data_IF_419575280066
#
_entry.id   IF_419575280066
#
_cell.length_a   1.000
_cell.length_b   1.000
_cell.length_c   1.000
_cell.angle_alpha   90.00
_cell.angle_beta   90.00
_cell.angle_gamma   90.00
#
_symmetry.space_group_name_H-M   'P 1'
#
loop_
_entity.id
_entity.type
_entity.pdbx_description
1 polymer ?
#
# COMPACT_ATOMS: atom_id res chain seq x y z
N UNK A 1 23.81 -0.91 18.55
CA UNK A 1 22.51 -0.53 18.97
C UNK A 1 21.94 -1.76 18.17
N UNK A 2 20.28 -2.73 19.03
CA UNK A 2 19.66 -3.09 17.99
C UNK A 2 18.98 -2.80 17.16
N UNK A 3 19.22 -3.44 15.96
CA UNK A 3 18.30 -3.48 15.07
C UNK A 3 16.60 -3.52 14.85
N UNK A 4 15.84 -2.83 14.07
CA UNK A 4 14.28 -3.24 14.35
C UNK A 4 14.10 -4.54 13.19
N UNK A 5 12.92 -5.58 14.15
CA UNK A 5 12.97 -6.43 13.50
C UNK A 5 11.72 -6.10 12.55
N UNK A 6 11.52 -7.09 11.77
CA UNK A 6 10.12 -7.11 10.13
C UNK A 6 9.83 -7.97 10.05
N UNK A 7 8.71 -7.50 10.36
CA UNK A 7 7.23 -8.41 10.10
C UNK A 7 6.52 -7.88 8.27
N UNK A 8 6.59 -9.37 7.76
CA UNK A 8 6.05 -8.87 6.25
C UNK A 8 5.01 -10.33 6.13
N UNK A 9 4.27 -9.73 5.03
CA UNK A 9 3.19 -10.70 4.34
C UNK A 9 3.08 -10.83 3.48
N UNK A 10 3.16 -12.45 3.11
CA UNK A 10 3.38 -12.23 1.24
C UNK A 10 1.84 -11.80 0.97
N UNK A 11 1.68 -11.14 -0.34
CA UNK A 11 0.63 -10.61 -1.22
C UNK A 11 0.01 -9.05 -0.11
N UNK A 12 0.54 -8.05 -0.13
CA UNK A 12 -0.54 -7.03 -0.05
C UNK A 12 0.16 -6.25 -0.30
N UNK A 13 -0.39 -4.51 -0.41
CA UNK A 13 0.31 -3.61 -0.75
C UNK A 13 1.23 -2.98 0.48
N UNK A 14 1.63 -2.08 0.36
CA UNK A 14 2.67 -1.12 0.99
C UNK A 14 2.24 -0.86 2.66
N UNK A 15 1.03 -1.34 2.69
CA UNK A 15 -0.01 -1.72 3.87
C UNK A 15 0.59 -2.40 5.22
N UNK A 16 1.03 -3.54 4.74
CA UNK A 16 1.59 -4.93 5.61
C UNK A 16 2.83 -5.32 6.09
N UNK A 17 3.71 -3.89 5.77
CA UNK A 17 4.81 -4.25 6.63
C UNK A 17 4.80 -3.50 8.31
N UNK A 18 4.48 -4.31 8.86
CA UNK A 18 5.11 -3.67 10.53
C UNK A 18 6.46 -3.78 11.00
N UNK A 19 6.96 -2.48 10.90
CA UNK A 19 8.50 -2.26 11.29
C UNK A 19 7.72 -2.25 12.59
N UNK A 20 8.24 -3.16 13.80
CA UNK A 20 8.04 -2.80 15.53
C UNK A 20 9.83 -2.27 15.90
N UNK A 21 9.61 -1.17 16.30
CA UNK A 21 10.46 -0.14 17.01
C UNK A 21 11.42 -0.45 17.81
N UNK A 22 11.04 -1.65 19.14
CA UNK A 22 11.33 -2.10 20.00
C UNK A 22 12.20 -3.77 20.33
N UNK A 23 12.37 -4.20 19.32
CA UNK A 23 13.23 -5.58 19.06
C UNK A 23 14.84 -5.19 19.85
N UNK A 24 14.70 -5.07 20.83
CA UNK A 24 16.20 -5.29 21.15
C UNK A 24 16.42 -6.74 21.92
N UNK A 25 16.96 -7.39 21.09
CA UNK A 25 17.24 -8.77 20.62
C UNK A 25 17.65 -9.31 22.28
N UNK A 26 18.89 -8.39 23.14
CA UNK A 26 18.58 -8.77 24.45
C UNK A 26 17.62 -8.96 25.52
N UNK A 27 16.58 -8.89 24.93
CA UNK A 27 15.80 -8.88 26.66
C UNK A 27 15.05 -10.03 26.70
N UNK A 28 14.81 -10.49 27.98
CA UNK A 28 14.42 -12.01 27.96
C UNK A 28 12.98 -12.13 27.72
N UNK A 29 12.65 -13.35 27.00
CA UNK A 29 10.98 -13.72 25.76
C UNK A 29 11.14 -13.00 24.86
N UNK A 30 12.48 -13.12 23.94
CA UNK A 30 12.23 -12.43 22.95
C UNK A 30 11.23 -13.19 21.68
N UNK A 31 11.54 -14.83 22.21
CA UNK A 31 10.51 -15.69 21.45
C UNK A 31 8.94 -15.80 21.61
N UNK A 32 9.14 -15.30 22.99
CA UNK A 32 7.31 -15.57 22.91
C UNK A 32 6.96 -13.92 22.33
N UNK A 33 7.83 -13.22 22.17
CA UNK A 33 7.31 -11.38 21.77
C UNK A 33 7.21 -11.92 19.98
N UNK A 34 7.93 -12.65 19.71
CA UNK A 34 8.16 -13.20 18.49
C UNK A 34 6.80 -13.34 17.50
N UNK A 35 6.53 -14.60 18.57
CA UNK A 35 4.95 -15.16 18.30
C UNK A 35 4.23 -14.29 18.65
N UNK A 36 4.24 -13.47 19.86
CA UNK A 36 3.10 -12.37 20.04
C UNK A 36 2.52 -11.77 18.99
N UNK A 37 3.64 -11.27 18.32
CA UNK A 37 3.89 -10.13 17.27
C UNK A 37 3.26 -11.14 15.47
N UNK A 38 3.67 -12.27 15.68
CA UNK A 38 3.32 -12.91 14.63
C UNK A 38 1.58 -12.80 14.89
N UNK A 39 1.05 -13.58 16.46
CA UNK A 39 -0.11 -14.00 16.25
C UNK A 39 -1.20 -13.05 16.18
N UNK A 40 -0.25 -12.00 16.68
CA UNK A 40 -1.15 -10.62 16.37
C UNK A 40 -1.86 -9.74 15.24
N UNK A 41 -0.45 -10.08 14.43
CA UNK A 41 -0.21 -9.53 12.72
C UNK A 41 -1.43 -10.49 12.15
N UNK A 42 -1.38 -11.64 12.10
CA UNK A 42 -2.57 -12.75 12.07
C UNK A 42 -4.10 -12.60 12.15
N UNK A 43 -4.49 -12.42 13.45
CA UNK A 43 -5.75 -11.73 13.72
C UNK A 43 -6.16 -10.65 13.48
N UNK A 44 -5.47 -9.51 13.37
CA UNK A 44 -5.63 -8.17 12.73
C UNK A 44 -6.05 -8.42 11.42
N UNK A 45 -5.70 -9.31 10.93
CA UNK A 45 -6.09 -9.35 9.17
C UNK A 45 -7.41 -9.56 8.70
N UNK A 46 -8.09 -10.03 9.81
CA UNK A 46 -9.89 -9.92 9.84
C UNK A 46 -11.18 -9.20 10.77
N UNK A 47 -11.53 -8.40 10.06
CA UNK A 47 -12.44 -7.64 10.96
C UNK A 47 -14.12 -8.61 10.92
N UNK A 48 -14.78 -7.66 11.24
CA UNK A 48 -16.28 -8.19 11.82
C UNK A 48 -16.73 -8.74 10.32
N UNK A 49 -17.41 -9.92 9.77
CA UNK A 49 -18.10 -10.10 8.86
C UNK A 49 -17.14 -11.36 7.71
N UNK A 50 -15.69 -10.80 8.41
CA UNK A 50 -14.80 -11.43 6.84
C UNK A 50 -14.79 -13.41 6.86
N UNK A 51 -14.20 -13.74 6.00
CA UNK A 51 -14.13 -15.45 6.08
C UNK A 51 -12.72 -15.80 6.26
N UNK A 52 -12.55 -16.89 7.04
CA UNK A 52 -11.53 -17.08 7.59
C UNK A 52 -9.93 -17.95 6.47
N UNK A 53 -10.94 -18.64 5.89
CA UNK A 53 -10.00 -18.61 4.53
C UNK A 53 -9.43 -17.95 3.62
N UNK A 54 -9.53 -16.61 3.61
CA UNK A 54 -9.09 -15.95 3.24
C UNK A 54 -7.88 -15.00 4.12
N UNK A 55 -7.98 -15.23 5.11
CA UNK A 55 -6.35 -14.92 5.70
C UNK A 55 -4.57 -15.44 5.06
N UNK A 56 -4.25 -14.31 5.39
CA UNK A 56 -2.91 -14.58 4.70
C UNK A 56 -1.76 -15.17 5.50
N UNK A 57 -0.71 -15.91 5.06
CA UNK A 57 0.19 -16.37 5.91
C UNK A 57 1.62 -15.09 6.42
N UNK A 58 1.80 -15.52 7.91
CA UNK A 58 2.64 -15.02 8.33
C UNK A 58 4.32 -14.77 8.24
N UNK A 59 4.69 -14.08 7.65
CA UNK A 59 6.42 -14.66 7.56
C UNK A 59 7.11 -14.05 8.49
N UNK A 60 7.50 -14.04 9.59
CA UNK A 60 8.05 -13.26 10.64
C UNK A 60 9.39 -13.08 10.38
N UNK A 61 10.34 -12.43 10.06
CA UNK A 61 12.22 -12.23 10.12
C UNK A 61 12.43 -11.43 11.70
N UNK A 62 13.34 -11.87 12.36
CA UNK A 62 13.93 -11.08 12.96
C UNK A 62 15.47 -11.11 12.60
N UNK A 63 16.42 -10.13 12.34
CA UNK A 63 17.58 -9.93 12.62
C UNK A 63 18.15 -9.40 13.85
N UNK A 64 19.05 -9.91 14.30
CA UNK A 64 19.35 -10.04 15.93
C UNK A 64 21.11 -9.77 15.65
N UNK A 65 21.73 -8.79 16.46
CA UNK A 65 22.97 -8.50 16.82
C UNK A 65 23.35 -9.22 18.31
N UNK A 66 22.58 -10.47 18.18
CA UNK A 66 23.10 -11.02 19.52
C UNK A 66 22.70 -12.63 19.25
N UNK A 67 23.12 -13.43 20.41
CA UNK A 67 23.10 -15.03 20.10
C UNK A 67 21.89 -15.21 20.83
N UNK A 68 20.58 -15.49 20.41
CA UNK A 68 18.89 -15.89 20.86
C UNK A 68 19.18 -17.38 21.05
N UNK A 69 20.13 -18.32 20.02
CA UNK A 69 19.83 -19.75 20.00
C UNK A 69 21.27 -20.63 20.15
N UNK A 70 21.61 -20.37 21.47
CA UNK A 70 22.95 -20.75 21.77
C UNK A 70 23.45 -22.16 21.29
N UNK A 71 22.56 -23.27 20.91
CA UNK A 71 22.78 -24.30 20.54
C UNK A 71 22.73 -24.46 19.00
N UNK A 72 22.68 -23.41 18.43
CA UNK A 72 22.88 -23.60 16.84
C UNK A 72 24.09 -22.74 16.30
N UNK A 73 24.59 -23.69 15.31
CA UNK A 73 25.79 -22.89 14.95
C UNK A 73 25.79 -22.14 13.61
N UNK A 74 24.18 -22.39 12.91
CA UNK A 74 23.77 -21.58 11.42
C UNK A 74 23.28 -19.86 12.19
N UNK A 75 23.84 -19.26 11.13
CA UNK A 75 23.13 -17.79 11.31
C UNK A 75 21.56 -17.51 11.16
N UNK A 76 21.73 -18.80 10.69
CA UNK A 76 20.15 -18.38 10.11
C UNK A 76 18.94 -19.43 10.14
N UNK A 77 18.13 -19.59 11.10
CA UNK A 77 17.31 -20.62 12.30
C UNK A 77 15.97 -20.41 11.30
N UNK A 78 15.38 -21.88 10.64
CA UNK A 78 13.69 -21.57 10.46
C UNK A 78 13.22 -22.39 11.04
N UNK A 79 11.67 -21.93 11.03
CA UNK A 79 10.74 -22.78 12.19
C UNK A 79 9.56 -22.35 11.80
N UNK A 80 9.10 -23.79 11.65
CA UNK A 80 7.75 -23.85 11.52
C UNK A 80 6.77 -24.51 12.24
N UNK A 81 5.51 -24.42 12.47
CA UNK A 81 4.85 -25.47 13.42
C UNK A 81 4.34 -26.97 12.70
N UNK A 82 4.69 -28.22 13.18
CA UNK A 82 4.81 -28.92 13.02
C UNK A 82 3.73 -30.25 13.47
N UNK A 83 3.17 -31.18 12.99
CA UNK A 83 2.24 -32.33 13.87
C UNK A 83 3.25 -33.09 14.65
N UNK A 84 3.10 -33.88 15.57
CA UNK A 84 4.18 -33.87 16.54
C UNK A 84 4.45 -35.54 16.10
N UNK A 85 3.21 -36.36 16.03
CA UNK A 85 3.70 -37.86 15.36
C UNK A 85 4.11 -38.13 13.99
N UNK A 86 3.61 -37.32 12.83
CA UNK A 86 4.21 -37.54 12.11
C UNK A 86 5.24 -36.47 11.25
N UNK A 87 5.66 -35.56 12.20
CA UNK A 87 6.28 -34.05 12.01
C UNK A 87 6.49 -33.42 10.29
N UNK A 88 4.56 -33.69 9.94
CA UNK A 88 4.18 -33.08 9.00
C UNK A 88 3.56 -31.47 9.19
N UNK A 89 3.62 -31.05 8.06
CA UNK A 89 3.53 -29.26 8.42
C UNK A 89 2.40 -28.89 7.37
N UNK A 90 1.03 -28.96 7.98
CA UNK A 90 -0.60 -29.06 7.92
C UNK A 90 -0.24 -27.65 8.45
N UNK A 91 0.11 -26.90 9.25
CA UNK A 91 -0.34 -25.57 9.41
C UNK A 91 0.31 -24.63 9.03
N UNK A 92 0.51 -24.18 8.09
CA UNK A 92 1.63 -23.39 7.08
C UNK A 92 1.85 -21.83 6.83
N UNK A 93 0.40 -21.43 8.06
CA UNK A 93 0.72 -19.77 7.75
C UNK A 93 1.24 -19.05 8.94
N UNK A 94 2.15 -19.54 9.59
CA UNK A 94 3.37 -18.66 10.66
C UNK A 94 4.27 -19.73 10.06
N UNK A 95 5.23 -19.00 9.51
CA UNK A 95 7.08 -18.84 9.18
C UNK A 95 7.82 -17.71 9.89
N UNK A 96 8.87 -18.83 11.17
CA UNK A 96 9.64 -17.68 11.32
C UNK A 96 11.08 -17.50 11.04
N UNK A 97 11.84 -17.09 10.66
CA UNK A 97 12.61 -16.71 10.42
C UNK A 97 13.90 -15.84 11.69
N UNK A 98 14.69 -16.32 11.97
CA UNK A 98 15.46 -15.69 12.84
C UNK A 98 17.09 -15.64 12.32
N UNK A 99 17.61 -14.17 11.96
CA UNK A 99 19.13 -14.09 11.73
C UNK A 99 20.01 -13.68 12.81
N UNK A 100 20.79 -14.56 13.36
CA UNK A 100 21.39 -13.73 14.58
C UNK A 100 23.18 -13.26 13.64
N UNK A 101 23.41 -12.06 13.65
CA UNK A 101 24.31 -11.41 12.53
C UNK A 101 25.86 -11.95 13.44
N UNK A 102 25.99 -12.42 14.66
CA UNK A 102 27.41 -12.58 15.55
C UNK A 102 27.73 -14.14 15.16
N UNK A 103 26.71 -14.67 14.47
CA UNK A 103 27.18 -16.08 14.12
C UNK A 103 27.67 -16.46 12.31
N UNK A 104 27.42 -14.84 11.27
CA UNK A 104 27.60 -14.74 10.09
C UNK A 104 29.34 -15.24 9.69
N UNK A 105 29.56 -15.91 8.79
CA UNK A 105 31.21 -16.26 9.13
C UNK A 105 31.74 -15.49 8.40
N UNK A 106 30.65 -14.72 7.01
CA UNK A 106 31.58 -14.08 5.90
C UNK A 106 32.00 -12.65 6.62
N UNK A 107 33.31 -12.24 5.84
CA UNK A 107 33.86 -11.42 6.35
C UNK A 107 34.32 -10.19 5.31
N UNK A 108 33.80 -10.37 4.25
CA UNK A 108 34.38 -9.81 2.74
C UNK A 108 33.13 -9.83 2.28
N UNK A 109 33.19 -9.04 1.12
CA UNK A 109 32.12 -8.81 0.26
C UNK A 109 31.98 -10.23 -0.68
N UNK A 110 33.54 -10.26 -1.31
CA UNK A 110 33.81 -11.60 -2.74
C UNK A 110 33.16 -13.32 -2.33
N UNK A 111 33.01 -12.87 -0.49
CA UNK A 111 32.71 -14.02 -0.40
C UNK A 111 31.06 -14.44 -0.19
N UNK A 112 30.17 -13.52 -0.67
CA UNK A 112 28.70 -12.92 -0.54
C UNK A 112 28.26 -13.83 -2.27
N UNK A 113 27.61 -15.02 -2.17
CA UNK A 113 26.50 -15.37 -3.37
C UNK A 113 25.38 -15.19 -2.91
N UNK A 114 24.78 -15.02 -2.16
CA UNK A 114 23.25 -14.42 -1.97
C UNK A 114 22.95 -13.00 -2.15
N UNK A 115 21.48 -12.78 -2.68
CA UNK A 115 21.15 -11.50 -2.09
C UNK A 115 21.09 -11.29 -0.56
N UNK A 116 20.74 -12.61 0.18
CA UNK A 116 20.38 -12.64 1.16
C UNK A 116 21.67 -12.49 2.34
N UNK A 117 22.84 -13.30 2.12
CA UNK A 117 23.69 -12.68 2.84
C UNK A 117 24.45 -11.16 2.37
N UNK A 118 24.06 -10.51 1.24
CA UNK A 118 24.55 -9.05 1.11
C UNK A 118 23.61 -8.37 2.00
N UNK A 119 22.51 -8.70 2.28
CA UNK A 119 21.64 -7.83 3.30
C UNK A 119 22.31 -8.50 4.66
N UNK A 120 22.43 -9.72 5.22
CA UNK A 120 23.23 -10.08 6.06
C UNK A 120 24.47 -9.30 6.63
N UNK A 121 25.30 -9.08 5.71
CA UNK A 121 26.40 -8.92 5.73
C UNK A 121 26.29 -7.12 6.16
N UNK A 122 25.70 -6.73 5.21
CA UNK A 122 25.12 -5.13 5.23
C UNK A 122 24.91 -5.14 6.58
N UNK A 123 23.67 -5.63 7.51
CA UNK A 123 23.65 -5.16 8.73
C UNK A 123 24.44 -5.47 9.90
N UNK A 124 25.37 -6.39 9.15
CA UNK A 124 26.59 -6.68 10.62
C UNK A 124 27.36 -5.44 10.45
N UNK A 125 28.02 -5.40 9.25
CA UNK A 125 28.66 -4.20 8.85
C UNK A 125 28.55 -2.77 8.73
N UNK A 126 26.91 -2.46 9.10
CA UNK A 126 26.76 -1.09 8.25
C UNK A 126 27.78 0.12 9.36
N UNK A 127 27.94 -0.14 10.35
CA UNK A 127 28.37 0.84 11.11
C UNK A 127 30.04 1.13 10.92
N UNK A 128 30.48 0.12 10.20
CA UNK A 128 31.99 0.28 9.94
C UNK A 128 32.46 0.27 8.19
N UNK A 129 30.89 0.08 7.84
CA UNK A 129 31.22 0.45 6.01
C UNK A 129 31.14 2.09 5.20
N UNK A 130 32.23 2.07 4.97
CA UNK A 130 32.22 3.21 4.19
C UNK A 130 31.56 2.89 2.94
N UNK A 131 31.09 4.80 2.87
CA UNK A 131 30.03 4.49 1.27
C UNK A 131 30.91 3.90 0.25
N UNK A 132 32.38 4.14 -0.34
CA UNK A 132 33.46 3.55 -1.05
C UNK A 132 32.82 2.14 -1.15
N UNK A 133 32.81 1.36 0.13
CA UNK A 133 32.75 0.33 0.51
C UNK A 133 31.51 -0.77 0.16
N UNK A 134 30.49 0.42 0.50
CA UNK A 134 29.05 0.62 0.46
C UNK A 134 28.54 -0.03 -1.02
N UNK A 135 29.17 0.72 -1.90
CA UNK A 135 28.84 1.11 -3.03
C UNK A 135 29.19 -0.34 -4.03
N UNK A 136 30.33 -0.99 -3.47
CA UNK A 136 31.06 -2.42 -4.22
C UNK A 136 29.95 -4.04 -3.26
N UNK A 137 29.44 -3.71 -2.23
CA UNK A 137 28.66 -4.58 -1.88
C UNK A 137 27.48 -4.77 -2.15
N UNK A 138 26.55 -3.11 -2.37
CA UNK A 138 25.80 -2.83 -3.32
C UNK A 138 25.45 -3.30 -4.72
N UNK A 139 26.86 -3.27 -5.67
CA UNK A 139 26.78 -2.82 -7.07
C UNK A 139 26.08 -2.40 -7.49
N UNK A 140 24.76 -3.15 -8.14
CA UNK A 140 23.57 -2.58 -8.86
C UNK A 140 22.46 -2.21 -8.14
N UNK A 141 22.04 -2.96 -7.50
CA UNK A 141 21.13 -3.23 -6.44
C UNK A 141 20.51 -1.91 -5.68
N UNK A 142 20.00 -1.56 -6.17
CA UNK A 142 18.97 0.01 -5.86
C UNK A 142 18.08 -0.07 -4.98
N UNK A 143 18.01 -1.21 -4.10
CA UNK A 143 16.68 -1.80 -3.13
C UNK A 143 18.14 -1.45 -1.86
N UNK A 144 18.93 -1.81 -1.88
CA UNK A 144 20.04 -2.28 -1.00
C UNK A 144 20.96 -0.56 -0.38
N UNK A 145 20.78 0.14 -1.34
CA UNK A 145 21.52 1.43 -1.50
C UNK A 145 20.28 2.28 -1.38
N UNK A 146 18.79 2.30 -1.55
CA UNK A 146 18.30 3.30 -0.43
C UNK A 146 18.08 3.04 0.57
N UNK A 147 17.78 0.57 1.40
CA UNK A 147 17.85 0.93 2.78
C UNK A 147 19.14 1.55 3.18
N UNK A 148 20.21 1.77 2.98
CA UNK A 148 21.67 2.43 3.20
C UNK A 148 21.32 3.70 3.45
N UNK A 149 20.91 4.84 2.51
CA UNK A 149 20.76 6.05 2.53
C UNK A 149 19.91 6.35 4.22
N UNK A 150 18.56 5.82 4.07
CA UNK A 150 17.54 5.37 5.26
C UNK A 150 18.35 5.36 6.30
N UNK A 151 19.08 4.49 6.64
CA UNK A 151 19.54 4.09 7.62
C UNK A 151 20.77 5.39 7.99
N UNK A 152 21.50 6.02 7.13
CA UNK A 152 22.49 6.74 7.01
C UNK A 152 21.68 7.72 7.57
N UNK A 153 20.24 8.10 7.59
CA UNK A 153 19.65 9.42 8.15
C UNK A 153 18.95 9.21 9.23
N UNK A 154 19.40 8.14 10.05
CA UNK A 154 19.86 8.11 11.27
C UNK A 154 21.21 8.53 12.24
N UNK A 155 21.83 8.70 11.05
CA UNK A 155 23.31 9.32 11.38
C UNK A 155 23.74 10.94 11.28
N UNK A 156 22.24 11.35 10.45
CA UNK A 156 22.57 12.70 10.44
C UNK A 156 22.09 13.82 11.47
N UNK A 157 23.32 14.63 11.77
CA UNK A 157 22.98 15.90 12.49
C UNK A 157 21.09 16.43 12.27
N UNK A 158 20.82 17.05 13.58
CA UNK A 158 19.24 17.68 13.53
C UNK A 158 19.31 18.41 12.41
N UNK A 159 19.93 18.84 11.82
CA UNK A 159 19.90 20.14 10.64
C UNK A 159 19.36 19.89 9.35
N UNK A 160 20.20 18.25 9.24
CA UNK A 160 20.26 17.68 7.82
C UNK A 160 18.98 16.67 7.88
N UNK A 161 18.51 16.15 9.22
CA UNK A 161 17.54 15.73 9.26
C UNK A 161 15.98 16.16 9.03
N UNK A 162 16.54 17.68 9.56
CA UNK A 162 15.13 19.11 9.11
C UNK A 162 15.06 19.39 8.01
N UNK A 163 16.18 19.55 7.27
CA UNK A 163 16.45 19.80 5.69
C UNK A 163 15.55 18.93 4.68
N UNK A 164 15.82 17.13 5.22
CA UNK A 164 15.07 16.44 4.12
C UNK A 164 13.90 16.51 4.42
N UNK A 165 13.30 15.97 6.15
CA UNK A 165 12.05 16.18 6.37
C UNK A 165 11.05 17.72 5.67
N UNK A 166 11.69 18.76 5.15
CA UNK A 166 11.14 20.02 4.55
C UNK A 166 11.00 19.64 2.90
N UNK A 167 12.03 18.93 2.66
CA UNK A 167 11.67 18.48 1.20
C UNK A 167 10.89 17.53 0.72
N UNK A 168 10.47 16.41 1.54
CA UNK A 168 9.59 15.87 2.02
C UNK A 168 8.18 15.89 1.85
N UNK A 169 8.04 16.95 2.92
CA UNK A 169 7.11 17.84 2.96
C UNK A 169 6.69 18.86 1.76
N UNK A 170 7.74 19.16 0.95
CA UNK A 170 7.54 19.79 -0.10
C UNK A 170 6.82 18.95 -1.15
N UNK A 171 7.45 17.90 -1.47
CA UNK A 171 6.76 16.99 -2.25
C UNK A 171 5.22 16.32 -1.75
N UNK A 172 5.12 16.44 -0.49
CA UNK A 172 3.97 15.60 -0.31
C UNK A 172 2.53 17.15 -0.51
N UNK A 173 3.57 18.27 -0.08
CA UNK A 173 2.20 19.32 -0.38
C UNK A 173 1.96 19.55 -1.56
N UNK A 174 3.19 19.47 -2.71
CA UNK A 174 2.99 19.34 -4.03
C UNK A 174 1.63 18.88 -4.56
N UNK A 175 1.88 16.97 -3.74
CA UNK A 175 1.06 16.15 -4.49
C UNK A 175 -0.52 16.55 -3.78
N UNK A 176 -0.42 16.74 -2.45
CA UNK A 176 -1.98 17.16 -2.08
C UNK A 176 -2.55 18.49 -2.85
N UNK A 177 -1.71 19.84 -3.30
CA UNK A 177 -2.09 20.25 -4.41
C UNK A 177 -2.82 20.18 -5.53
N UNK A 178 -2.23 18.97 -5.94
CA UNK A 178 -2.29 18.83 -7.49
C UNK A 178 -3.67 17.24 -7.31
N UNK A 179 -3.71 16.95 -6.03
CA UNK A 179 -5.01 15.92 -5.96
C UNK A 179 -6.50 16.83 -5.86
N UNK A 180 -6.08 18.01 -4.84
CA UNK A 180 -7.04 18.59 -4.63
C UNK A 180 -7.95 19.65 -6.18
N UNK A 181 -6.78 19.83 -7.03
CA UNK A 181 -7.18 20.27 -8.38
C UNK A 181 -7.63 19.14 -9.01
N UNK A 182 -7.60 17.84 -8.78
CA UNK A 182 -8.35 16.26 -10.17
C UNK A 182 -9.75 17.10 -9.03
N UNK A 183 -9.77 16.66 -8.15
CA UNK A 183 -10.75 16.71 -7.57
C UNK A 183 -12.19 18.08 -7.24
N UNK A 184 -11.27 19.36 -7.43
CA UNK A 184 -12.20 20.47 -7.84
C UNK A 184 -12.66 20.44 -8.97
N UNK A 185 -11.36 20.42 -10.48
CA UNK A 185 -12.04 19.73 -11.74
C UNK A 185 -13.29 18.68 -11.69
N UNK A 186 -13.21 17.36 -11.09
CA UNK A 186 -14.00 16.61 -11.18
C UNK A 186 -15.79 17.06 -10.66
N UNK A 187 -15.22 17.87 -9.42
CA UNK A 187 -16.67 18.75 -8.91
C UNK A 187 -17.58 19.27 -9.65
N UNK A 188 -16.66 19.86 -10.72
CA UNK A 188 -17.10 21.56 -11.60
C UNK A 188 -17.67 20.69 -13.15
N UNK A 189 -17.02 19.44 -13.77
CA UNK A 189 -17.51 19.07 -14.21
C UNK A 189 -18.83 17.93 -14.29
N UNK A 190 -19.26 17.78 -12.52
CA UNK A 190 -20.32 16.74 -12.41
C UNK A 190 -21.48 17.93 -12.57
N UNK A 191 -21.16 19.12 -11.62
CA UNK A 191 -22.20 20.56 -11.78
C UNK A 191 -22.68 20.59 -13.10
N UNK A 192 -21.31 21.21 -13.82
CA UNK A 192 -21.84 21.48 -15.57
C UNK A 192 -22.45 20.34 -15.99
N UNK A 193 -22.07 19.47 -15.81
CA UNK A 193 -23.27 18.19 -16.03
C UNK A 193 -24.75 17.91 -15.73
N UNK A 194 -24.94 17.76 -14.62
CA UNK A 194 -26.38 18.05 -13.67
C UNK A 194 -26.58 19.72 -14.24
N UNK A 195 -26.41 20.26 -14.86
CA UNK A 195 -26.70 21.95 -15.37
C UNK A 195 -27.11 21.69 -16.88
N UNK A 196 -26.53 21.19 -17.39
CA UNK A 196 -26.96 21.02 -18.71
C UNK A 196 -27.64 19.81 -18.78
N UNK A 197 -27.48 18.66 -17.78
CA UNK A 197 -28.31 17.66 -18.22
C UNK A 197 -30.27 18.01 -17.85
N UNK A 198 -30.54 18.68 -16.76
CA UNK A 198 -31.35 19.75 -16.50
C UNK A 198 -31.89 20.69 -17.33
N UNK A 199 -31.48 21.27 -18.11
CA UNK A 199 -31.50 22.68 -19.13
C UNK A 199 -32.26 21.53 -20.62
N UNK A 200 -31.54 20.95 -20.51
CA UNK A 200 -32.04 19.98 -22.39
C UNK A 200 -33.51 18.74 -21.52
N UNK A 201 -33.17 18.55 -20.40
CA UNK A 201 -34.07 17.64 -20.01
C UNK A 201 -35.44 18.95 -20.24
N UNK A 202 -35.66 19.81 -19.57
CA UNK A 202 -36.62 20.69 -19.13
C UNK A 202 -36.94 21.00 -20.81
N UNK A 203 -36.21 21.42 -22.11
CA UNK A 203 -36.28 21.62 -23.32
C UNK A 203 -37.29 20.49 -24.11
N UNK A 204 -36.83 19.24 -23.90
CA UNK A 204 -37.52 18.04 -24.52
C UNK A 204 -38.86 18.16 -23.51
N UNK A 205 -38.80 17.92 -22.53
CA UNK A 205 -40.25 17.90 -21.60
C UNK A 205 -40.99 19.49 -22.30
N UNK A 206 -40.52 20.14 -23.00
CA UNK A 206 -41.94 21.38 -23.38
C UNK A 206 -42.11 21.28 -24.42
N UNK A 207 -41.11 20.98 -25.17
CA UNK A 207 -41.31 20.01 -26.87
C UNK A 207 -42.04 19.14 -26.38
N UNK A 208 -41.93 17.65 -26.07
CA UNK A 208 -43.14 16.96 -25.57
C UNK A 208 -44.57 17.12 -25.02
N UNK A 209 -44.38 17.95 -24.52
CA UNK A 209 -45.66 18.84 -23.91
C UNK A 209 -46.32 19.45 -25.06
N UNK A 210 -46.17 20.48 -25.88
CA UNK A 210 -46.28 20.94 -26.79
C UNK A 210 -46.89 19.68 -28.00
N UNK A 211 -46.11 18.65 -28.31
CA UNK A 211 -46.91 18.13 -29.18
C UNK A 211 -48.01 17.00 -28.57
N UNK A 212 -48.30 16.69 -27.30
CA UNK A 212 -48.69 16.30 -25.97
C UNK A 212 -50.78 17.09 -26.97
N UNK A 213 -50.32 18.15 -26.00
CA UNK A 213 -51.55 19.37 -26.68
C UNK A 213 -51.91 19.75 -27.93
N UNK A 214 -50.89 19.21 -29.17
CA UNK A 214 -51.15 19.58 -30.16
C UNK A 214 -52.33 18.29 -30.65
N UNK A 215 -51.49 17.18 -30.77
CA UNK A 215 -52.51 15.69 -30.52
C UNK A 215 -53.82 15.59 -30.00
N UNK A 216 -53.72 16.35 -28.95
CA UNK A 216 -54.87 16.58 -28.09
C UNK A 216 -56.05 17.27 -28.35
N UNK A 217 -55.80 17.84 -29.50
CA UNK A 217 -56.37 19.58 -30.39
C UNK A 217 -56.60 18.92 -31.22
N UNK A 218 -56.06 18.77 -31.91
CA UNK A 218 -56.27 17.96 -33.41
C UNK A 218 -57.51 16.61 -33.29
N UNK A 219 -57.58 15.70 -31.80
CA UNK A 219 -58.98 14.78 -31.48
C UNK A 219 -59.81 15.62 -31.42
N UNK A 220 -59.93 16.67 -30.73
CA UNK A 220 -60.63 17.16 -30.49
C UNK A 220 -61.60 18.25 -31.69
N UNK A 221 -60.88 18.34 -33.07
CA UNK A 221 -61.58 18.86 -33.78
C UNK A 221 -61.13 20.14 -34.48
N UNK A 222 -59.92 20.95 -33.30
CA UNK A 222 -59.42 22.30 -33.52
C UNK A 222 -58.72 22.14 -35.12
N UNK A 223 -58.76 23.06 -36.01
CA UNK A 223 -58.19 23.46 -36.93
C UNK A 223 -56.92 24.04 -36.77
N UNK A 224 -56.27 23.23 -37.82
CA UNK A 224 -54.46 22.61 -38.17
C UNK A 224 -53.99 24.46 -37.35
N UNK A 225 -54.46 25.54 -38.48
CA UNK A 225 -54.03 26.81 -38.05
C UNK A 225 -54.19 27.40 -37.08
N UNK A 226 -55.03 27.11 -35.90
CA UNK A 226 -55.15 27.61 -34.53
C UNK A 226 -54.24 26.44 -33.70
N UNK A 227 -54.10 25.68 -34.33
CA UNK A 227 -53.11 24.47 -33.08
C UNK A 227 -51.40 24.92 -33.38
N UNK A 228 -51.57 25.73 -34.74
CA UNK A 228 -49.91 26.12 -35.05
C UNK A 228 -49.88 27.07 -34.02
N UNK A 229 -51.38 28.30 -34.24
CA UNK A 229 -50.40 29.59 -33.43
C UNK A 229 -50.50 29.38 -31.92
N UNK A 230 -51.59 28.57 -31.20
CA UNK A 230 -51.63 27.84 -29.80
C UNK A 230 -50.42 27.61 -29.18
N UNK A 231 -49.56 26.79 -30.20
CA UNK A 231 -48.51 25.57 -29.67
C UNK A 231 -47.13 26.13 -30.27
N UNK A 232 -47.01 27.00 -31.23
CA UNK A 232 -45.94 27.98 -32.26
C UNK A 232 -45.23 26.38 -32.55
N UNK A 233 -45.99 25.59 -32.67
CA UNK A 233 -45.37 24.47 -34.18
C UNK A 233 -45.48 24.67 -35.27
N UNK A 234 -44.46 24.42 -36.32
CA UNK A 234 -44.59 24.45 -37.64
C UNK A 234 -46.06 23.64 -38.15
N UNK A 235 -46.66 23.87 -39.34
CA UNK A 235 -47.30 22.93 -40.03
C UNK A 235 -47.06 21.69 -39.98
N UNK A 236 -45.74 21.26 -40.71
CA UNK A 236 -45.33 20.12 -40.85
C UNK A 236 -44.71 18.93 -39.68
N UNK A 237 -44.75 19.59 -38.51
CA UNK A 237 -44.64 19.29 -37.26
C UNK A 237 -46.13 18.70 -36.66
N UNK A 238 -47.10 19.26 -36.80
CA UNK A 238 -48.27 19.27 -36.64
C UNK A 238 -49.12 17.90 -37.41
N UNK A 239 -48.45 17.86 -38.75
CA UNK A 239 -49.18 16.64 -39.45
C UNK A 239 -48.27 15.18 -39.28
N UNK A 240 -47.27 15.26 -39.04
CA UNK A 240 -46.43 14.09 -38.75
C UNK A 240 -47.20 13.27 -37.15
#
# INVERSE_FOLDING_TARGET
MGKPACCVSKGGSSSNTASLPDLVAKTKGFEKRAQYYAAKAYSRQADKGDQYHNLKEIIFIAIADCILFPDKSEYKSKHTIRDEDTNEHDLKDFYFVFIELPKFPKTKEDQLSSIVEKWVYFFKYADETSEEELEKIIGSDLIIKRAYEELNRFNWSEKEFIAYEQEIKRIRDEQAVLAQKLDDTTQKGRQEGIQIGREKGREEGRKAEKIEVAKNSLKAGVSIDVISEITGLSLDEIKQ
#
